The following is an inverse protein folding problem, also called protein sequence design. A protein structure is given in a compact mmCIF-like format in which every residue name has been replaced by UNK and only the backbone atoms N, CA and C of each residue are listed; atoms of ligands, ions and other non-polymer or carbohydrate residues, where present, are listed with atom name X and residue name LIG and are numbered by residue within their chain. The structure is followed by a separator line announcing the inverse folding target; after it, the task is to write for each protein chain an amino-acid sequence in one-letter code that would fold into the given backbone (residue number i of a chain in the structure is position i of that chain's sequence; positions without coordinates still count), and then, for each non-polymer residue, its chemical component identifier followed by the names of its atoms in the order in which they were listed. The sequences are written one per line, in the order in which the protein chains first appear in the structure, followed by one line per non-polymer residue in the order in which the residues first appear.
data_IF_562958348053
#
_entry.id   IF_562958348053
#
_cell.length_a   1.000
_cell.length_b   1.000
_cell.length_c   1.000
_cell.angle_alpha   90.00
_cell.angle_beta   90.00
_cell.angle_gamma   90.00
#
_symmetry.space_group_name_H-M   'P 1'
#
loop_
_entity.id
_entity.type
_entity.pdbx_description
1 polymer ?
#
# COMPACT_ATOMS: atom_id res chain seq x y z
N UNK A 1 -5.18 9.20 -18.23
CA UNK A 1 -6.36 8.80 -17.78
C UNK A 1 -6.94 7.51 -18.70
N UNK A 2 -7.44 8.51 -19.52
CA UNK A 2 -8.05 7.64 -20.80
C UNK A 2 -7.37 6.83 -21.66
N UNK A 3 -5.80 6.84 -21.50
CA UNK A 3 -4.98 5.61 -21.98
C UNK A 3 -5.17 4.38 -21.07
N UNK A 4 -5.14 4.12 -19.49
CA UNK A 4 -5.36 3.14 -18.85
C UNK A 4 -6.55 2.22 -19.06
N UNK A 5 -7.45 3.05 -19.34
CA UNK A 5 -8.81 1.96 -20.15
C UNK A 5 -8.55 1.04 -21.36
N UNK A 6 -8.12 1.52 -22.27
CA UNK A 6 -7.80 0.81 -23.47
C UNK A 6 -6.79 -0.61 -23.28
N UNK A 7 -5.81 -0.30 -22.45
CA UNK A 7 -4.61 -1.22 -22.25
C UNK A 7 -5.39 -2.30 -20.88
N UNK A 8 -5.43 -1.62 -20.42
CA UNK A 8 -6.18 -2.25 -18.96
C UNK A 8 -7.95 -3.90 -19.62
N UNK A 9 -7.88 -3.34 -21.05
CA UNK A 9 -9.56 -4.15 -20.97
C UNK A 9 -8.82 -5.45 -22.16
N UNK A 10 -6.97 -5.44 -22.33
CA UNK A 10 -6.14 -6.44 -22.55
C UNK A 10 -5.75 -7.71 -21.89
N UNK A 11 -5.32 -6.53 -20.42
CA UNK A 11 -4.54 -7.08 -19.65
C UNK A 11 -5.10 -8.44 -18.43
N UNK A 12 -4.33 -8.89 -18.00
CA UNK A 12 -4.46 -9.81 -16.93
C UNK A 12 -4.54 -9.19 -15.53
N UNK A 13 -3.73 -8.10 -15.51
CA UNK A 13 -3.02 -7.64 -13.99
C UNK A 13 -2.95 -6.14 -14.75
N UNK A 14 -3.54 -5.13 -14.07
CA UNK A 14 -3.02 -3.69 -14.11
C UNK A 14 -2.59 -3.21 -12.68
N UNK A 15 -0.98 -2.62 -12.72
CA UNK A 15 -0.54 -1.88 -11.79
C UNK A 15 -0.80 -0.36 -11.96
N UNK A 16 -0.93 0.78 -11.05
CA UNK A 16 -1.85 1.53 -10.93
C UNK A 16 -0.75 2.62 -9.99
N UNK A 17 0.40 2.94 -10.30
CA UNK A 17 1.14 3.91 -9.68
C UNK A 17 1.07 5.25 -9.34
N UNK A 18 0.28 5.95 -8.36
CA UNK A 18 0.21 6.99 -7.90
C UNK A 18 0.82 7.91 -7.38
N UNK A 19 0.88 9.30 -7.38
CA UNK A 19 1.64 10.52 -6.31
C UNK A 19 1.12 9.70 -4.89
N UNK A 20 2.36 9.73 -4.26
CA UNK A 20 2.46 9.54 -2.72
C UNK A 20 2.83 10.42 -1.94
N UNK A 21 2.37 12.21 -2.24
CA UNK A 21 3.18 12.91 -1.38
C UNK A 21 2.13 13.78 -0.79
N UNK A 22 1.76 14.13 0.55
CA UNK A 22 1.16 14.73 0.69
C UNK A 22 1.46 15.89 0.92
N UNK A 23 1.95 17.05 -0.31
CA UNK A 23 2.55 18.39 0.25
C UNK A 23 0.76 18.86 0.05
N UNK A 24 -0.01 18.33 -0.25
CA UNK A 24 -1.53 19.00 -0.71
C UNK A 24 -2.42 18.05 -0.36
N UNK A 25 -3.04 17.83 0.96
CA UNK A 25 -3.72 16.80 0.74
C UNK A 25 -4.87 16.87 0.31
N UNK A 26 -5.64 17.70 0.37
CA UNK A 26 -7.15 18.22 -0.68
C UNK A 26 -6.59 17.57 -2.03
N UNK A 27 -5.87 17.86 -2.31
CA UNK A 27 -5.42 17.62 -4.03
C UNK A 27 -4.83 16.06 -4.43
N UNK A 28 -4.04 15.79 -3.79
CA UNK A 28 -4.20 14.09 -3.42
C UNK A 28 -5.32 13.05 -3.33
N UNK A 29 -5.78 13.86 -2.48
CA UNK A 29 -7.15 12.49 -2.48
C UNK A 29 -8.26 13.01 -3.29
N UNK A 30 -8.04 14.07 -4.05
CA UNK A 30 -9.23 14.39 -5.54
C UNK A 30 -8.67 13.49 -6.42
N UNK A 31 -7.49 13.74 -6.45
CA UNK A 31 -6.68 13.13 -7.33
C UNK A 31 -6.66 11.27 -7.18
N UNK A 32 -6.84 10.84 -6.02
CA UNK A 32 -6.83 9.59 -5.89
C UNK A 32 -8.55 9.38 -6.25
N UNK A 33 -9.22 9.61 -5.62
CA UNK A 33 -11.14 9.26 -5.91
C UNK A 33 -11.22 9.88 -7.39
N UNK A 34 -10.71 10.62 -8.28
CA UNK A 34 -10.58 10.67 -9.62
C UNK A 34 -10.41 9.37 -10.32
N UNK A 35 -8.65 8.79 -9.82
CA UNK A 35 -8.56 7.32 -10.15
C UNK A 35 -9.62 5.96 -9.81
N UNK A 36 -10.07 6.28 -8.59
CA UNK A 36 -11.29 5.46 -8.24
C UNK A 36 -12.24 5.13 -9.38
N UNK A 37 -12.53 6.74 -9.56
CA UNK A 37 -13.96 6.57 -9.96
C UNK A 37 -13.74 6.03 -11.51
N UNK A 38 -12.51 6.21 -12.28
CA UNK A 38 -11.90 5.94 -13.11
C UNK A 38 -12.09 4.30 -13.52
N UNK A 39 -11.71 3.83 -12.53
CA UNK A 39 -11.42 2.17 -12.47
C UNK A 39 -12.79 1.31 -12.11
N UNK A 40 -13.63 2.05 -11.69
CA UNK A 40 -15.14 1.56 -11.51
C UNK A 40 -15.76 1.38 -12.30
N UNK A 41 -15.37 2.68 -13.29
CA UNK A 41 -16.01 2.81 -14.73
C UNK A 41 -15.79 2.20 -16.02
N UNK A 42 -14.02 1.92 -15.92
CA UNK A 42 -13.76 1.36 -17.27
C UNK A 42 -12.96 -0.59 -16.90
N UNK A 43 -13.28 -0.59 -15.42
CA UNK A 43 -13.30 -2.15 -15.12
C UNK A 43 -14.03 -2.51 -14.02
N UNK A 44 -15.09 -2.43 -14.54
CA UNK A 44 -16.47 -2.62 -13.55
C UNK A 44 -15.93 -4.69 -13.22
N UNK A 45 -16.58 -4.95 -11.76
CA UNK A 45 -16.47 -6.19 -11.25
C UNK A 45 -15.11 -6.86 -11.19
N UNK A 46 -13.94 -6.21 -11.81
CA UNK A 46 -12.51 -6.45 -11.42
C UNK A 46 -12.26 -7.00 -10.20
N UNK A 47 -11.46 -7.92 -9.88
CA UNK A 47 -10.99 -7.74 -8.28
C UNK A 47 -10.14 -6.54 -7.91
N UNK A 48 -9.80 -6.15 -7.04
CA UNK A 48 -9.12 -4.63 -6.54
C UNK A 48 -8.63 -4.66 -5.41
N UNK A 49 -7.46 -4.40 -5.32
CA UNK A 49 -6.65 -4.27 -4.25
C UNK A 49 -6.24 -2.59 -4.30
N UNK A 50 -6.13 -2.00 -3.13
CA UNK A 50 -5.26 -0.50 -2.97
C UNK A 50 -4.72 -0.46 -1.78
N UNK A 51 -3.43 -0.76 -2.40
CA UNK A 51 -2.34 -0.81 -1.34
C UNK A 51 -1.24 0.48 -1.08
N UNK A 52 -1.11 0.42 0.17
CA UNK A 52 -0.20 1.47 0.31
C UNK A 52 1.17 1.08 0.98
N UNK A 53 2.05 1.43 0.16
CA UNK A 53 3.60 1.33 0.49
C UNK A 53 4.05 2.68 1.28
N UNK A 54 4.27 2.35 2.55
CA UNK A 54 4.88 2.58 3.64
C UNK A 54 5.98 2.04 4.18
N UNK A 55 7.53 3.68 4.38
CA UNK A 55 8.61 2.93 4.63
C UNK A 55 8.36 2.83 6.80
N UNK A 56 8.94 1.48 6.43
CA UNK A 56 9.31 0.98 7.75
C UNK A 56 10.03 1.91 8.75
N UNK A 57 10.98 3.06 8.36
CA UNK A 57 11.57 3.23 8.88
C UNK A 57 10.83 5.22 9.78
N UNK A 58 10.01 5.20 9.08
CA UNK A 58 9.38 6.50 9.13
C UNK A 58 8.85 6.41 10.78
N UNK A 59 8.45 5.45 10.96
CA UNK A 59 8.10 5.83 12.80
C UNK A 59 6.48 6.37 12.61
N UNK A 60 6.35 6.54 13.47
CA UNK A 60 4.61 7.37 14.38
C UNK A 60 4.03 8.00 13.12
N UNK A 61 5.39 9.23 12.37
CA UNK A 61 4.63 9.76 11.14
C UNK A 61 4.30 9.22 9.97
N UNK A 62 4.92 8.15 9.64
CA UNK A 62 4.21 7.25 8.41
C UNK A 62 3.07 6.39 9.28
N UNK A 63 3.02 6.25 10.49
CA UNK A 63 1.50 5.61 10.89
C UNK A 63 0.55 6.73 10.74
N UNK A 64 0.81 7.86 10.87
CA UNK A 64 -0.20 8.95 11.05
C UNK A 64 -0.83 8.99 9.62
N UNK A 65 0.28 9.57 8.61
CA UNK A 65 0.15 9.53 7.44
C UNK A 65 -1.02 8.41 6.52
N UNK A 66 -0.65 7.06 7.40
CA UNK A 66 -1.33 5.60 6.76
C UNK A 66 -3.00 5.49 6.85
N UNK A 67 -3.29 5.99 8.50
CA UNK A 67 -4.56 6.23 9.12
C UNK A 67 -5.45 7.34 7.97
N UNK A 68 -4.54 8.53 7.60
CA UNK A 68 -4.91 9.64 6.71
C UNK A 68 -5.45 8.81 5.17
N UNK A 69 -4.47 7.92 4.75
CA UNK A 69 -4.88 7.62 3.34
C UNK A 69 -6.21 6.59 3.55
N UNK A 70 -5.72 5.25 4.95
CA UNK A 70 -6.98 4.40 4.79
C UNK A 70 -8.41 5.83 4.77
N UNK A 71 -8.35 6.05 5.17
CA UNK A 71 -9.75 7.52 5.73
C UNK A 71 -10.31 7.46 4.04
N UNK A 72 -8.69 8.45 3.34
CA UNK A 72 -9.65 9.16 2.49
C UNK A 72 -9.60 7.79 0.76
N UNK A 73 -8.75 6.89 1.04
CA UNK A 73 -8.66 6.19 -0.14
C UNK A 73 -9.15 4.63 -0.59
N UNK A 74 -9.73 4.33 1.15
CA UNK A 74 -9.96 3.04 1.39
C UNK A 74 -9.09 1.88 0.86
N UNK A 75 -8.19 1.80 1.82
CA UNK A 75 -6.40 0.70 1.57
C UNK A 75 -6.97 -0.74 1.73
N UNK A 76 -6.62 -1.28 1.15
CA UNK A 76 -7.34 -2.46 1.32
C UNK A 76 -6.22 -3.26 2.18
N UNK A 77 -4.71 -3.09 2.50
CA UNK A 77 -3.59 -3.46 2.45
C UNK A 77 -2.24 -2.73 2.69
N UNK A 78 -1.18 -3.41 3.05
CA UNK A 78 -0.03 -2.47 3.21
C UNK A 78 1.71 -3.21 2.17
N UNK A 79 2.20 -2.65 1.86
CA UNK A 79 3.70 -3.04 1.80
C UNK A 79 4.28 -2.37 2.01
N UNK A 80 4.88 -2.99 2.96
CA UNK A 80 5.91 -2.22 4.23
C UNK A 80 7.61 -2.63 3.66
N UNK A 81 7.98 -1.27 3.30
CA UNK A 81 9.27 -1.55 3.03
C UNK A 81 10.92 -1.00 3.85
N UNK A 82 11.74 -1.29 3.81
CA UNK A 82 12.44 -1.31 4.12
C UNK A 82 13.02 -1.96 5.69
N UNK A 83 12.28 -3.12 6.13
CA UNK A 83 12.19 -3.80 6.58
C UNK A 83 13.70 -4.71 7.16
N UNK A 84 14.92 -4.37 6.69
CA UNK A 84 16.32 -4.45 6.97
C UNK A 84 16.56 -3.93 7.74
N UNK A 85 15.78 -2.56 8.29
CA UNK A 85 16.06 -1.85 9.29
C UNK A 85 16.06 -2.17 10.83
N UNK A 86 16.64 -0.77 11.44
CA UNK A 86 16.13 -2.10 13.07
C UNK A 86 15.69 -1.86 13.49
N UNK A 87 14.35 -1.34 13.56
CA UNK A 87 12.97 -1.22 14.29
C UNK A 87 12.10 -2.11 13.76
N UNK A 88 12.25 -2.95 13.45
CA UNK A 88 11.48 -4.10 12.37
C UNK A 88 9.98 -4.67 12.45
N UNK A 89 9.83 -4.98 14.50
CA UNK A 89 9.20 -5.78 14.68
C UNK A 89 7.85 -4.86 15.35
N UNK A 90 8.51 -3.45 16.34
CA UNK A 90 7.41 -2.39 16.14
C UNK A 90 6.40 -1.71 15.55
N UNK A 91 6.63 -1.79 14.37
CA UNK A 91 6.07 -1.00 13.37
C UNK A 91 5.06 -1.54 12.65
N UNK A 92 5.46 -3.08 12.31
CA UNK A 92 3.84 -4.37 11.98
C UNK A 92 3.30 -4.52 13.41
N UNK A 93 3.39 -4.74 14.16
CA UNK A 93 2.05 -4.81 15.57
C UNK A 93 2.11 -3.31 15.78
N UNK A 94 1.90 -2.08 15.55
CA UNK A 94 1.53 -0.93 15.77
C UNK A 94 0.14 -1.12 14.23
N UNK A 95 0.38 -1.48 12.88
CA UNK A 95 0.10 -1.42 11.39
C UNK A 95 -0.90 -2.35 12.00
N UNK A 96 -0.61 -3.56 12.78
CA UNK A 96 -2.01 -4.37 13.06
C UNK A 96 -3.15 -4.11 13.77
N UNK A 97 -2.65 -3.01 14.99
CA UNK A 97 -3.46 -2.69 16.03
C UNK A 97 -4.21 -1.62 15.63
N UNK A 98 -3.64 -0.23 14.77
CA UNK A 98 -4.13 0.64 14.86
C UNK A 98 -5.04 1.30 13.33
N UNK A 99 -4.53 0.13 12.33
CA UNK A 99 -4.87 0.56 10.80
C UNK A 99 -5.96 -0.56 10.86
N UNK A 100 -5.86 -1.96 11.29
CA UNK A 100 -6.75 -3.00 11.22
C UNK A 100 -6.75 -3.00 9.57
N UNK A 101 -5.62 -2.98 8.90
CA UNK A 101 -5.19 -3.17 6.92
C UNK A 101 -4.30 -4.53 7.20
N UNK A 102 -4.27 -5.39 6.48
CA UNK A 102 -3.06 -6.47 6.43
C UNK A 102 -2.57 -5.78 6.01
N UNK A 103 -0.73 -6.49 6.31
CA UNK A 103 0.55 -6.15 5.53
C UNK A 103 0.64 -7.35 4.64
N UNK A 104 0.21 -6.96 3.47
CA UNK A 104 0.10 -8.23 2.70
C UNK A 104 1.77 -8.24 2.11
N UNK A 105 2.58 -7.39 1.67
CA UNK A 105 4.15 -7.57 0.80
C UNK A 105 4.99 -6.52 2.21
N UNK A 106 6.10 -7.56 2.21
CA UNK A 106 7.30 -6.83 2.85
C UNK A 106 8.66 -6.35 1.76
N UNK A 107 9.42 -5.56 2.26
CA UNK A 107 10.57 -5.23 0.94
C UNK A 107 11.95 -5.19 2.32
N UNK A 108 12.79 -5.77 2.11
CA UNK A 108 13.48 -5.87 2.70
C UNK A 108 15.41 -6.18 2.07
N UNK A 109 15.12 -5.35 1.20
CA UNK A 109 16.08 -4.50 0.65
C UNK A 109 15.98 -4.20 -1.14
N UNK A 110 16.73 -4.05 -1.92
CA UNK A 110 16.42 -3.67 -3.08
C UNK A 110 16.35 -4.33 -3.89
N UNK A 111 16.60 -5.72 -4.20
CA UNK A 111 17.16 -6.76 -4.92
C UNK A 111 15.26 -7.41 -5.81
N UNK A 112 15.18 -7.89 -6.70
CA UNK A 112 13.71 -8.54 -7.13
C UNK A 112 13.12 -9.08 -6.34
N UNK A 113 14.05 -10.28 -5.64
CA UNK A 113 13.50 -11.43 -4.48
C UNK A 113 13.79 -10.71 -3.27
N UNK A 114 13.86 -9.21 -3.07
CA UNK A 114 13.29 -8.55 -1.61
C UNK A 114 12.09 -8.01 -1.24
N UNK A 115 11.42 -7.93 -2.21
CA UNK A 115 9.96 -8.12 -1.78
C UNK A 115 9.45 -8.92 -2.09
N UNK A 116 8.71 -9.54 -0.91
CA UNK A 116 8.03 -10.69 -0.18
C UNK A 116 6.69 -11.13 0.08
N UNK A 117 5.92 -11.96 0.07
CA UNK A 117 4.59 -11.51 0.72
C UNK A 117 5.12 -12.15 2.32
N UNK A 118 4.00 -11.62 3.17
CA UNK A 118 4.27 -11.27 4.55
C UNK A 118 3.15 -12.22 4.93
N UNK A 119 4.34 -13.31 6.19
CA UNK A 119 3.61 -14.66 6.52
C UNK A 119 4.01 -13.92 8.47
N UNK A 120 2.78 -13.64 8.85
CA UNK A 120 2.68 -13.47 9.94
C UNK A 120 3.46 -14.41 10.78
N UNK A 121 2.88 -16.02 10.52
CA UNK A 121 3.85 -16.75 11.51
C UNK A 121 5.85 -16.91 11.15
N UNK A 122 5.97 -16.42 10.56
CA UNK A 122 7.39 -16.14 10.14
C UNK A 122 7.77 -15.63 10.72
N UNK A 123 6.95 -14.19 10.52
CA UNK A 123 7.43 -13.06 10.84
C UNK A 123 8.09 -12.95 12.63
N UNK A 124 6.79 -13.59 13.18
CA UNK A 124 6.82 -13.53 14.76
C UNK A 124 8.04 -14.82 15.12
N UNK A 125 7.99 -15.70 14.52
CA UNK A 125 9.05 -17.19 14.36
C UNK A 125 10.68 -16.12 14.54
N UNK A 126 10.92 -15.42 14.00
CA UNK A 126 11.82 -14.19 13.65
C UNK A 126 12.27 -13.47 14.64
N UNK A 127 10.97 -12.91 15.29
CA UNK A 127 11.24 -11.83 16.42
C UNK A 127 11.92 -13.01 18.43
N UNK A 128 11.05 -13.68 17.74
CA UNK A 128 11.39 -15.04 18.89
C UNK A 128 13.05 -15.59 19.38
#
# INVERSE_FOLDING_TARGET
IQTIGRAARSADVVLIDTAGRLHNKQNLMNELNKISRVVDRELPGCDRETLLVLDATTGQNGLIQAKQFKEAAGITGIVLTKLDGSAKGGIVIAIAQELQVPVKFIGVGEGIDDLMPFEAEKFVEALV
#
